data_IF_183138107793
#
_entry.id   IF_183138107793
#
_cell.length_a   1.000
_cell.length_b   1.000
_cell.length_c   1.000
_cell.angle_alpha   90.00
_cell.angle_beta   90.00
_cell.angle_gamma   90.00
#
_symmetry.space_group_name_H-M   'P 1'
#
loop_
_entity.id
_entity.type
_entity.pdbx_description
1 polymer ?
#
# COMPACT_ATOMS: atom_id res chain seq x y z
N UNK A 1 -26.57 16.89 21.95
CA UNK A 1 -26.55 16.60 20.43
C UNK A 1 -25.63 15.33 20.07
N UNK A 2 -27.00 14.10 20.29
CA UNK A 2 -26.80 12.71 20.72
C UNK A 2 -25.96 12.82 18.59
N UNK A 3 -24.89 11.91 18.74
CA UNK A 3 -24.47 11.19 17.14
C UNK A 3 -25.42 10.43 16.78
N UNK A 4 -26.08 10.98 15.66
CA UNK A 4 -26.64 9.95 14.99
C UNK A 4 -26.14 8.73 14.11
N UNK A 5 -26.59 7.28 14.76
CA UNK A 5 -26.06 6.40 14.36
C UNK A 5 -26.96 5.64 13.54
N UNK A 6 -26.73 5.96 12.36
CA UNK A 6 -26.91 5.40 11.00
C UNK A 6 -26.71 4.23 10.41
N UNK A 7 -28.03 3.57 11.33
CA UNK A 7 -28.20 1.75 10.49
C UNK A 7 -28.82 1.82 9.01
N UNK A 8 -27.82 1.28 8.47
CA UNK A 8 -27.31 1.01 6.79
C UNK A 8 -28.54 -0.31 6.56
N UNK A 9 -29.77 -0.54 6.34
CA UNK A 9 -30.18 -1.82 6.18
C UNK A 9 -29.36 -2.32 4.37
N UNK A 10 -29.72 -3.94 4.44
CA UNK A 10 -29.70 -4.78 3.22
C UNK A 10 -30.05 -3.53 1.80
N UNK A 11 -30.94 -2.97 2.35
CA UNK A 11 -32.01 -2.14 1.12
C UNK A 11 -31.04 -0.93 0.50
N UNK A 12 -30.22 -0.54 1.29
CA UNK A 12 -29.40 0.86 1.32
C UNK A 12 -28.11 0.40 1.01
N UNK A 13 -27.26 -0.77 0.77
CA UNK A 13 -26.20 -1.12 0.57
C UNK A 13 -26.82 -1.38 -1.25
N UNK A 14 -27.49 -1.55 -2.28
CA UNK A 14 -28.02 -1.42 -3.52
C UNK A 14 -27.83 -0.19 -4.07
N UNK A 15 -28.60 0.97 -3.58
CA UNK A 15 -28.16 2.10 -3.77
C UNK A 15 -27.20 3.27 -3.81
N UNK A 16 -25.92 2.27 -2.76
CA UNK A 16 -24.78 2.63 -3.11
C UNK A 16 -24.40 2.32 -4.77
N UNK A 17 -23.79 3.34 -5.37
CA UNK A 17 -23.18 3.71 -6.47
C UNK A 17 -21.81 2.86 -6.43
N UNK A 18 -21.88 1.86 -6.39
CA UNK A 18 -20.30 0.44 -6.24
C UNK A 18 -21.03 -0.38 -7.41
N UNK A 19 -20.14 -0.21 -8.09
CA UNK A 19 -19.89 -1.66 -9.18
C UNK A 19 -19.13 -3.01 -8.39
N UNK A 20 -20.22 -3.54 -7.95
CA UNK A 20 -19.72 -5.18 -7.27
C UNK A 20 -18.97 -5.48 -8.56
N UNK A 21 -17.99 -6.13 -7.92
CA UNK A 21 -17.71 -7.18 -8.83
C UNK A 21 -17.74 -8.66 -9.39
N UNK A 22 -17.66 -9.44 -10.71
CA UNK A 22 -18.63 -10.30 -10.57
C UNK A 22 -18.39 -11.04 -10.11
N UNK A 23 -16.56 -11.73 -9.82
CA UNK A 23 -16.08 -12.63 -8.73
C UNK A 23 -15.48 -11.78 -7.90
N UNK A 24 -15.33 -12.86 -6.37
CA UNK A 24 -14.72 -12.52 -5.33
C UNK A 24 -13.32 -12.02 -4.80
N UNK A 25 -12.73 -12.19 -6.20
CA UNK A 25 -10.89 -11.79 -6.66
C UNK A 25 -10.97 -10.31 -6.43
N UNK A 26 -11.11 -9.52 -5.69
CA UNK A 26 -10.90 -7.89 -5.06
C UNK A 26 -10.54 -7.27 -6.63
N UNK A 27 -11.41 -7.01 -7.52
CA UNK A 27 -11.74 -5.39 -8.26
C UNK A 27 -12.44 -4.94 -8.05
N UNK A 28 -12.69 -3.52 -7.05
CA UNK A 28 -13.27 -2.31 -7.60
C UNK A 28 -13.28 -0.98 -8.57
N UNK A 29 -14.19 -0.87 -9.54
CA UNK A 29 -14.08 0.18 -10.03
C UNK A 29 -15.56 1.30 -9.59
N UNK A 30 -15.02 2.17 -8.63
CA UNK A 30 -15.96 3.48 -8.33
C UNK A 30 -16.44 4.17 -9.28
N UNK A 31 -18.08 4.23 -9.39
CA UNK A 31 -18.64 5.35 -10.50
C UNK A 31 -18.08 6.34 -10.75
N UNK A 32 -17.82 7.11 -9.14
CA UNK A 32 -17.79 8.56 -9.28
C UNK A 32 -16.53 8.39 -8.34
N UNK A 33 -14.62 8.29 -9.43
CA UNK A 33 -13.54 8.29 -8.56
C UNK A 33 -13.63 9.57 -7.49
N UNK A 34 -12.94 9.86 -7.03
CA UNK A 34 -12.56 11.13 -6.45
C UNK A 34 -11.46 12.05 -7.19
N UNK A 35 -11.34 13.00 -7.49
CA UNK A 35 -10.66 14.20 -7.74
C UNK A 35 -9.40 14.59 -7.38
N UNK A 36 -8.02 14.58 -7.74
CA UNK A 36 -7.21 14.72 -6.72
C UNK A 36 -7.11 16.76 -6.74
N UNK A 37 -7.09 16.70 -5.38
CA UNK A 37 -6.80 18.01 -4.84
C UNK A 37 -4.88 18.89 -5.43
N UNK A 38 -5.08 19.90 -6.02
CA UNK A 38 -4.19 20.71 -6.33
C UNK A 38 -3.26 20.30 -5.89
N UNK A 39 -2.92 20.50 -4.57
CA UNK A 39 -1.22 19.78 -3.86
C UNK A 39 -0.91 18.68 -4.77
N UNK A 40 -2.35 17.73 -4.41
CA UNK A 40 -2.17 16.57 -4.87
C UNK A 40 -1.52 16.35 -6.22
N UNK A 41 -2.40 16.79 -7.29
CA UNK A 41 -1.83 17.13 -8.88
C UNK A 41 -0.30 17.54 -9.17
N UNK A 42 0.42 18.77 -8.60
CA UNK A 42 1.24 19.08 -8.05
C UNK A 42 2.15 17.81 -8.26
N UNK A 43 1.99 17.03 -6.82
CA UNK A 43 2.42 16.34 -6.33
C UNK A 43 2.77 14.77 -7.60
N UNK A 44 1.58 13.98 -7.86
CA UNK A 44 1.42 13.17 -8.81
C UNK A 44 2.41 13.92 -10.49
N UNK A 45 2.16 15.32 -11.22
CA UNK A 45 2.83 15.94 -11.95
C UNK A 45 4.16 15.85 -11.73
N UNK A 46 5.26 15.80 -10.51
CA UNK A 46 6.60 15.51 -10.10
C UNK A 46 6.70 14.31 -10.20
N UNK A 47 5.93 13.32 -9.63
CA UNK A 47 5.98 12.12 -9.48
C UNK A 47 6.51 11.30 -10.71
N UNK A 48 5.18 11.74 -11.41
CA UNK A 48 5.16 11.23 -12.85
C UNK A 48 6.66 11.83 -13.84
N UNK A 49 6.60 13.15 -13.89
CA UNK A 49 8.10 13.83 -14.56
C UNK A 49 9.51 13.10 -14.10
N UNK A 50 8.92 13.20 -12.95
CA UNK A 50 10.36 12.25 -12.40
C UNK A 50 11.00 11.05 -13.03
N UNK A 51 9.90 9.49 -12.83
CA UNK A 51 9.99 8.47 -13.09
C UNK A 51 10.04 8.40 -14.62
N UNK A 52 9.36 9.56 -15.80
CA UNK A 52 9.62 9.61 -17.04
C UNK A 52 11.21 10.04 -17.48
N UNK A 53 11.65 11.03 -16.60
CA UNK A 53 12.90 11.66 -16.38
C UNK A 53 13.84 10.58 -16.43
N UNK A 54 13.90 9.43 -15.83
CA UNK A 54 14.54 8.48 -15.89
C UNK A 54 14.85 7.81 -14.00
N UNK A 55 14.47 8.47 -13.19
CA UNK A 55 14.51 8.35 -12.34
C UNK A 55 14.21 7.03 -11.52
N UNK A 56 14.80 6.37 -11.13
CA UNK A 56 14.78 4.88 -10.42
C UNK A 56 14.25 4.89 -8.80
N UNK A 57 14.38 6.01 -8.78
CA UNK A 57 13.80 5.77 -7.03
C UNK A 57 13.59 7.67 -5.97
N UNK A 58 12.16 7.85 -5.88
CA UNK A 58 11.91 9.08 -5.57
C UNK A 58 11.70 9.13 -4.20
N UNK A 59 11.32 10.57 -3.56
CA UNK A 59 10.88 10.42 -2.57
C UNK A 59 9.58 12.01 -2.35
N UNK A 60 8.85 11.75 -1.60
CA UNK A 60 7.78 12.47 -1.57
C UNK A 60 7.32 13.01 -0.46
N UNK A 61 7.20 13.97 0.22
CA UNK A 61 7.20 14.32 1.62
C UNK A 61 6.07 15.54 1.60
N UNK A 62 4.55 14.83 2.30
CA UNK A 62 3.53 15.10 2.35
C UNK A 62 3.27 15.19 3.72
N UNK A 63 2.90 16.28 4.52
CA UNK A 63 1.84 15.94 5.82
C UNK A 63 1.23 14.86 6.00
N UNK A 64 0.95 14.67 7.09
CA UNK A 64 -0.14 13.54 7.54
C UNK A 64 -1.49 14.30 7.13
N UNK A 65 -2.13 13.48 7.08
CA UNK A 65 -4.02 13.50 6.30
C UNK A 65 -3.93 14.71 4.80
N UNK A 66 -2.64 14.80 4.52
CA UNK A 66 -2.76 15.47 2.53
C UNK A 66 -3.26 14.74 1.70
N UNK A 67 -3.73 13.23 2.41
CA UNK A 67 -3.81 12.24 1.04
C UNK A 67 -2.79 11.66 0.37
N UNK A 68 -1.71 11.19 0.95
CA UNK A 68 -0.60 10.42 0.77
C UNK A 68 -0.96 9.18 -0.39
N UNK A 69 -2.02 8.63 0.22
CA UNK A 69 -2.70 7.12 -0.10
C UNK A 69 -3.12 7.07 -1.30
N UNK A 70 -3.61 8.43 -1.58
CA UNK A 70 -4.65 8.39 -2.81
C UNK A 70 -3.46 9.63 -3.96
N UNK A 71 -2.69 10.05 -3.90
CA UNK A 71 -1.48 10.50 -4.24
C UNK A 71 -0.95 9.65 -5.01
N UNK A 72 -0.52 8.68 -3.86
CA UNK A 72 0.23 7.17 -4.29
C UNK A 72 -0.90 6.34 -5.31
N UNK A 73 -1.79 6.13 -5.20
CA UNK A 73 -3.22 5.64 -6.51
C UNK A 73 -2.75 5.74 -7.64
N UNK A 74 -3.03 7.66 -7.30
CA UNK A 74 -3.14 8.20 -9.11
C UNK A 74 -1.70 8.17 -9.89
N UNK A 75 -0.56 8.05 -8.69
CA UNK A 75 0.47 7.89 -9.37
C UNK A 75 0.50 6.57 -9.91
N UNK A 76 0.53 5.27 -9.21
CA UNK A 76 -0.21 3.78 -9.91
C UNK A 76 -0.88 4.24 -11.39
N UNK A 77 -1.76 4.78 -11.30
CA UNK A 77 -2.92 4.43 -12.55
C UNK A 77 -2.14 5.68 -13.92
N UNK A 78 -1.30 6.60 -13.00
CA UNK A 78 -0.82 7.04 -14.27
C UNK A 78 0.50 6.23 -15.11
N UNK A 79 1.32 5.65 -14.13
CA UNK A 79 2.43 4.96 -14.46
C UNK A 79 2.03 3.55 -14.97
N UNK A 80 0.82 3.33 -14.98
CA UNK A 80 0.11 1.79 -15.35
C UNK A 80 1.11 0.33 -15.28
N UNK A 81 1.59 0.50 -14.22
CA UNK A 81 2.65 -0.78 -14.18
C UNK A 81 2.11 -1.58 -13.78
N UNK A 82 2.51 -3.29 -14.35
CA UNK A 82 1.88 -4.58 -14.43
C UNK A 82 1.70 -4.77 -13.03
N UNK A 83 2.67 -5.11 -12.33
CA UNK A 83 2.83 -5.42 -10.83
C UNK A 83 3.56 -4.25 -9.86
N UNK A 84 2.85 -4.46 -9.09
CA UNK A 84 2.95 -2.82 -7.87
C UNK A 84 2.85 -4.09 -6.49
N UNK A 85 3.96 -3.67 -5.61
CA UNK A 85 3.79 -3.68 -4.13
C UNK A 85 3.54 -2.04 -3.89
N UNK A 86 2.52 -1.90 -2.60
CA UNK A 86 2.44 -0.71 -1.68
C UNK A 86 2.94 -1.69 -0.11
N UNK A 87 3.56 -1.07 0.58
CA UNK A 87 4.24 -1.25 1.84
C UNK A 87 4.09 -0.29 2.50
N UNK A 88 3.15 -0.63 3.89
CA UNK A 88 2.76 -0.04 4.91
C UNK A 88 3.55 -0.86 6.33
N UNK A 89 3.40 0.21 6.90
CA UNK A 89 3.66 0.09 8.80
C UNK A 89 2.80 -0.87 9.43
N UNK A 90 1.56 -1.27 8.94
CA UNK A 90 0.97 -1.94 9.94
C UNK A 90 -0.67 -2.43 9.15
N UNK A 91 -1.05 -3.36 9.72
CA UNK A 91 -2.15 -4.04 9.02
C UNK A 91 -3.16 -3.38 9.40
N UNK A 92 -3.77 -2.13 9.84
CA UNK A 92 -4.75 -1.18 10.33
C UNK A 92 -4.55 -0.01 9.05
N UNK A 93 -3.25 0.33 9.04
CA UNK A 93 -2.71 1.25 7.45
C UNK A 93 -3.13 -0.38 6.48
N UNK A 94 -2.52 -1.00 6.01
CA UNK A 94 -3.12 -2.11 5.08
C UNK A 94 -4.34 -1.84 4.76
N UNK A 95 -5.27 -2.01 5.57
CA UNK A 95 -7.01 -2.28 5.69
C UNK A 95 -7.54 -1.03 5.04
N UNK A 96 -7.00 0.31 5.52
CA UNK A 96 -6.69 1.84 5.12
C UNK A 96 -7.05 1.62 3.93
N UNK A 97 -5.55 1.46 3.43
CA UNK A 97 -5.01 1.82 1.57
C UNK A 97 -5.57 0.57 0.70
N UNK A 98 -6.27 -0.40 1.05
CA UNK A 98 -6.40 -1.54 0.19
C UNK A 98 -8.20 -0.95 -0.09
N UNK A 99 -9.16 -0.80 1.02
CA UNK A 99 -10.62 0.14 0.71
C UNK A 99 -10.14 1.75 0.08
N UNK A 100 -9.18 1.54 0.47
CA UNK A 100 -9.16 3.41 -0.23
C UNK A 100 -8.81 3.21 -1.76
N UNK A 101 -7.84 2.07 -1.98
CA UNK A 101 -7.80 1.93 -3.42
C UNK A 101 -8.88 1.14 -4.00
N UNK A 102 -9.43 0.63 -3.81
CA UNK A 102 -10.12 -0.49 -4.38
C UNK A 102 -11.31 0.23 -4.88
N UNK A 103 -12.03 1.62 -3.65
CA UNK A 103 -12.72 2.09 -4.10
C UNK A 103 -12.85 3.83 -4.66
N UNK A 104 -11.60 3.90 -5.27
CA UNK A 104 -11.09 5.04 -6.23
C UNK A 104 -10.34 4.71 -6.85
N UNK A 105 -10.00 3.58 -7.19
CA UNK A 105 -9.00 3.41 -8.51
C UNK A 105 -10.00 3.20 -10.17
N UNK A 106 -9.80 3.84 -10.91
CA UNK A 106 -10.26 4.02 -11.77
C UNK A 106 -10.18 3.02 -13.27
N UNK A 107 -8.62 1.87 -12.88
CA UNK A 107 -8.14 1.10 -13.64
C UNK A 107 -8.45 0.02 -12.85
N UNK A 108 -9.14 -1.19 -13.55
CA UNK A 108 -9.02 -2.34 -12.63
C UNK A 108 -7.21 -3.02 -12.23
N UNK A 109 -7.48 -3.69 -10.81
CA UNK A 109 -6.15 -4.61 -10.86
C UNK A 109 -7.03 -5.46 -9.82
N UNK A 110 -5.83 -6.36 -9.86
CA UNK A 110 -6.28 -7.71 -8.78
C UNK A 110 -5.00 -7.26 -7.17
N UNK A 111 -5.40 -8.08 -6.42
CA UNK A 111 -4.59 -7.15 -5.19
C UNK A 111 -4.38 -8.92 -4.52
N UNK A 112 -3.38 -8.86 -3.71
CA UNK A 112 -3.29 -10.14 -2.42
C UNK A 112 -2.46 -8.74 -1.51
N UNK A 113 -3.50 -9.46 -0.23
CA UNK A 113 -2.45 -8.49 1.02
C UNK A 113 -1.42 -9.70 1.74
N UNK A 114 0.01 -9.55 2.09
CA UNK A 114 0.41 -10.18 2.02
C UNK A 114 0.97 -9.67 3.76
N UNK A 115 0.98 -10.59 4.89
CA UNK A 115 0.95 -10.05 6.58
C UNK A 115 1.01 -11.50 6.99
N UNK A 116 1.68 -11.09 8.23
CA UNK A 116 1.92 -12.65 8.85
C UNK A 116 0.60 -13.26 10.30
N UNK A 117 -0.01 -11.90 10.12
CA UNK A 117 -1.64 -11.65 11.46
C UNK A 117 -2.57 -11.81 10.85
N UNK A 118 -3.28 -12.68 10.50
CA UNK A 118 -4.51 -12.41 10.14
C UNK A 118 -5.59 -12.27 11.55
N UNK A 119 -5.03 -12.37 12.43
CA UNK A 119 -6.02 -11.63 13.76
C UNK A 119 -5.11 -10.90 14.73
N UNK A 120 -5.51 -9.59 14.54
CA UNK A 120 -4.69 -8.65 15.60
C UNK A 120 -5.22 -9.44 16.75
N UNK A 121 -4.42 -10.43 17.45
CA UNK A 121 -4.76 -10.99 18.43
C UNK A 121 -4.11 -9.49 19.42
N UNK A 122 -4.96 -9.13 20.30
CA UNK A 122 -4.53 -8.21 21.36
C UNK A 122 -3.87 -7.99 22.00
N UNK A 123 -2.44 -7.33 21.92
CA UNK A 123 -1.33 -6.97 23.29
C UNK A 123 -1.89 -5.82 23.42
N UNK A 124 -3.13 -5.98 24.03
CA UNK A 124 -3.63 -5.17 24.86
C UNK A 124 -2.76 -4.73 26.33
N UNK A 125 -2.50 -3.96 26.60
CA UNK A 125 -1.64 -2.60 27.64
C UNK A 125 -3.11 -2.80 28.40
N UNK A 126 -2.98 -2.88 29.17
CA UNK A 126 -3.68 -2.56 30.10
C UNK A 126 -4.43 -1.24 30.93
N UNK A 127 -5.40 -0.82 30.13
CA UNK A 127 -5.86 -0.09 29.95
C UNK A 127 -6.32 1.66 28.87
N UNK A 128 -5.64 0.80 27.70
CA UNK A 128 -6.14 1.33 26.40
C UNK A 128 -7.80 0.99 25.92
N UNK A 129 -8.51 2.15 25.87
CA UNK A 129 -9.72 1.18 25.26
C UNK A 129 -9.45 1.01 23.86
N UNK A 130 -10.47 -0.01 23.31
CA UNK A 130 -10.04 -0.56 22.11
C UNK A 130 -10.24 0.28 20.94
N UNK A 131 -9.35 0.46 20.06
CA UNK A 131 -9.12 1.30 19.14
C UNK A 131 -10.63 0.92 18.04
N UNK A 132 -11.67 1.41 17.66
CA UNK A 132 -12.86 0.97 16.76
C UNK A 132 -12.05 0.67 15.50
N UNK A 133 -11.14 0.70 14.72
CA UNK A 133 -10.72 0.59 13.54
C UNK A 133 -9.50 -0.76 13.54
N UNK A 134 -9.63 -1.43 14.51
CA UNK A 134 -8.86 -2.68 14.20
C UNK A 134 -10.04 -3.55 13.42
N UNK A 135 -9.74 -3.42 12.21
CA UNK A 135 -10.40 -4.16 10.95
C UNK A 135 -9.99 -5.47 10.94
N UNK A 136 -10.49 -6.55 10.83
CA UNK A 136 -10.17 -8.13 10.52
C UNK A 136 -10.32 -8.57 9.07
N UNK A 137 -9.16 -8.69 8.28
CA UNK A 137 -8.97 -8.87 6.96
C UNK A 137 -10.09 -9.76 5.92
N UNK A 138 -11.10 -10.40 7.41
CA UNK A 138 -12.42 -11.11 7.05
C UNK A 138 -12.97 -10.54 6.38
N UNK A 139 -13.18 -9.13 6.25
CA UNK A 139 -13.97 -8.35 5.62
C UNK A 139 -13.36 -7.86 4.48
N UNK A 140 -12.09 -8.17 4.14
CA UNK A 140 -12.05 -7.88 2.53
C UNK A 140 -12.47 -8.60 1.55
N UNK A 141 -12.98 -9.90 1.54
CA UNK A 141 -12.69 -10.93 0.57
C UNK A 141 -11.80 -11.40 -0.19
N UNK A 142 -10.74 -11.02 0.49
CA UNK A 142 -9.51 -11.50 0.23
C UNK A 142 -8.17 -12.09 1.36
N UNK A 143 -8.02 -13.47 0.88
CA UNK A 143 -6.98 -13.79 2.22
C UNK A 143 -5.51 -13.77 2.12
N UNK A 144 -5.40 -13.39 3.58
CA UNK A 144 -4.09 -12.64 3.44
C UNK A 144 -3.27 -14.03 3.53
N UNK A 145 -2.07 -14.02 2.89
CA UNK A 145 -1.16 -15.26 3.36
C UNK A 145 0.18 -14.80 3.14
N UNK A 146 1.10 -15.53 4.08
CA UNK A 146 2.73 -15.78 3.59
C UNK A 146 3.22 -17.04 3.20
N UNK A 147 2.26 -17.86 2.60
CA UNK A 147 2.97 -19.37 1.37
C UNK A 147 3.47 -18.40 0.58
N UNK A 148 4.86 -18.79 0.29
CA UNK A 148 5.90 -17.93 -0.81
C UNK A 148 5.38 -19.02 -1.97
N UNK A 149 4.75 -20.02 -2.11
CA UNK A 149 4.40 -20.39 -2.96
C UNK A 149 3.20 -19.96 -3.59
N UNK A 150 1.92 -19.77 -2.88
CA UNK A 150 0.95 -19.18 -3.05
C UNK A 150 1.15 -17.25 -3.73
N UNK A 151 2.23 -16.47 -2.89
CA UNK A 151 2.20 -15.00 -3.30
C UNK A 151 3.27 -15.65 -5.08
N UNK A 152 3.93 -16.30 -4.84
CA UNK A 152 4.61 -16.65 -6.35
C UNK A 152 3.48 -16.80 -7.65
N UNK A 153 2.90 -17.83 -6.91
CA UNK A 153 2.04 -17.71 -7.94
C UNK A 153 0.71 -16.81 -8.47
N UNK A 154 0.47 -16.15 -7.71
CA UNK A 154 0.03 -14.26 -7.56
C UNK A 154 0.77 -13.56 -8.56
N UNK A 155 2.44 -13.57 -8.26
CA UNK A 155 3.14 -12.58 -8.71
C UNK A 155 3.31 -12.83 -10.13
N UNK A 156 3.16 -14.39 -10.72
CA UNK A 156 3.03 -14.92 -11.97
C UNK A 156 1.89 -14.23 -12.63
N UNK A 157 0.68 -14.08 -12.38
CA UNK A 157 -0.26 -13.74 -13.09
C UNK A 157 -0.03 -12.31 -14.20
N UNK A 158 -0.49 -12.27 -15.52
CA UNK A 158 -0.31 -11.61 -16.70
C UNK A 158 -1.75 -10.05 -16.58
N UNK A 159 -1.83 -9.73 -15.11
CA UNK A 159 -3.07 -8.77 -14.93
C UNK A 159 -2.34 -8.08 -14.53
N UNK A 160 -2.73 -6.45 -14.48
CA UNK A 160 -2.44 -5.62 -13.84
C UNK A 160 -3.03 -6.38 -12.33
N UNK A 161 -1.85 -6.19 -11.12
CA UNK A 161 -2.12 -6.82 -9.87
C UNK A 161 -0.94 -5.99 -8.65
N UNK A 162 -1.57 -5.66 -7.63
CA UNK A 162 -0.53 -5.15 -6.67
C UNK A 162 -1.15 -6.03 -5.08
N UNK A 163 0.38 -5.93 -4.67
CA UNK A 163 0.47 -6.88 -3.49
C UNK A 163 0.33 -5.33 -1.82
N UNK A 164 -0.51 -5.95 -1.45
CA UNK A 164 -0.20 -4.72 0.10
C UNK A 164 0.45 -5.75 0.69
N UNK A 165 1.36 -5.17 1.38
CA UNK A 165 2.62 -6.04 2.29
C UNK A 165 2.82 -5.25 3.23
N UNK A 166 2.80 -5.67 4.51
CA UNK A 166 3.59 -5.12 6.18
C UNK A 166 4.84 -4.98 5.64
N UNK A 167 5.77 -4.40 6.26
CA UNK A 167 6.98 -4.34 6.05
C UNK A 167 7.94 -5.46 6.89
N UNK A 168 6.99 -6.08 7.65
CA UNK A 168 7.19 -7.15 8.72
C UNK A 168 7.22 -8.48 7.77
N UNK A 169 6.29 -8.08 7.07
CA UNK A 169 6.36 -9.68 5.92
C UNK A 169 7.11 -9.72 4.46
N UNK A 170 8.09 -8.67 4.51
CA UNK A 170 8.92 -7.90 3.43
C UNK A 170 9.99 -9.21 2.86
N UNK A 171 10.62 -9.55 3.93
CA UNK A 171 11.39 -10.93 3.61
C UNK A 171 10.64 -12.08 2.68
N UNK A 172 9.28 -12.32 3.39
CA UNK A 172 8.52 -13.58 2.84
C UNK A 172 7.72 -13.06 1.30
N UNK A 173 7.63 -11.54 1.11
CA UNK A 173 7.98 -11.50 -0.24
C UNK A 173 8.41 -11.20 -1.13
N UNK A 174 9.94 -10.92 -0.75
CA UNK A 174 11.22 -11.11 -1.18
C UNK A 174 11.61 -12.69 -2.19
N UNK A 175 11.16 -13.32 -0.64
CA UNK A 175 11.16 -14.99 -1.01
C UNK A 175 10.57 -15.41 -2.36
N UNK A 176 9.43 -15.09 -2.38
CA UNK A 176 8.37 -15.41 -3.19
C UNK A 176 8.65 -14.63 -4.92
N UNK A 177 9.62 -13.58 -4.43
CA UNK A 177 9.85 -12.67 -5.63
C UNK A 177 11.12 -13.47 -6.48
N UNK A 178 11.73 -14.27 -5.65
CA UNK A 178 13.04 -14.91 -6.33
C UNK A 178 12.66 -16.26 -6.68
N UNK A 179 11.48 -17.22 -6.10
CA UNK A 179 10.36 -18.20 -7.18
C UNK A 179 9.74 -17.91 -7.89
N UNK A 180 9.47 -16.94 -7.76
CA UNK A 180 8.48 -16.03 -8.98
C UNK A 180 9.25 -15.57 -10.36
N UNK A 181 10.52 -15.56 -9.92
CA UNK A 181 11.30 -14.44 -11.28
C UNK A 181 10.80 -13.12 -11.77
N UNK A 182 9.89 -12.37 -10.43
CA UNK A 182 9.40 -11.25 -10.30
C UNK A 182 10.35 -10.15 -10.03
N UNK A 183 9.56 -8.42 -10.97
CA UNK A 183 10.08 -7.39 -10.81
C UNK A 183 9.14 -6.56 -10.82
N UNK A 184 9.52 -5.86 -9.22
CA UNK A 184 8.20 -4.73 -9.33
C UNK A 184 7.95 -4.16 -10.52
N UNK A 185 7.50 -3.29 -11.09
CA UNK A 185 7.12 -2.31 -12.34
C UNK A 185 7.11 -0.83 -11.10
N UNK A 186 6.52 -1.27 -9.92
CA UNK A 186 6.41 -0.08 -8.88
C UNK A 186 6.67 -0.40 -7.60
N UNK A 187 7.39 0.33 -6.77
CA UNK A 187 6.91 0.19 -5.26
C UNK A 187 6.67 1.13 -4.87
N UNK A 188 5.98 1.14 -3.87
CA UNK A 188 5.57 2.22 -3.32
C UNK A 188 5.88 1.60 -1.70
N UNK A 189 6.51 2.85 -0.93
CA UNK A 189 6.91 2.57 0.50
C UNK A 189 6.36 3.61 1.15
N UNK A 190 4.88 3.33 2.23
CA UNK A 190 4.36 4.49 3.09
C UNK A 190 4.76 4.42 3.93
N UNK A 191 5.06 5.71 4.80
CA UNK A 191 5.83 5.92 6.21
C UNK A 191 7.48 5.76 6.20
N UNK A 192 7.90 5.98 4.83
CA UNK A 192 9.11 5.89 4.11
C UNK A 192 10.51 5.84 5.56
N UNK A 193 9.57 6.62 6.25
CA UNK A 193 10.88 7.63 7.52
C UNK A 193 11.05 6.01 8.48
N UNK A 194 10.15 5.16 8.35
CA UNK A 194 10.65 3.50 9.33
C UNK A 194 11.65 3.27 8.89
N UNK A 195 11.80 3.13 7.34
CA UNK A 195 13.14 2.02 7.03
C UNK A 195 14.06 2.97 7.10
N UNK A 196 14.63 4.04 7.52
CA UNK A 196 15.72 4.98 8.07
C UNK A 196 15.77 4.53 9.62
N UNK A 197 17.36 3.66 9.78
CA UNK A 197 17.98 4.13 10.95
C UNK A 197 18.47 2.70 11.50
N UNK A 198 18.43 1.26 10.70
CA UNK A 198 19.39 -0.33 10.68
C UNK A 198 19.20 -0.35 9.42
N UNK A 199 20.39 -0.42 8.71
CA UNK A 199 20.28 -1.05 7.18
C UNK A 199 20.37 -2.27 7.64
N UNK A 200 19.83 -3.39 8.62
CA UNK A 200 20.09 -4.49 8.87
C UNK A 200 18.37 -5.47 9.38
N UNK A 201 17.48 -4.64 9.67
CA UNK A 201 16.02 -4.48 9.78
C UNK A 201 15.52 -5.07 8.86
N UNK A 202 14.58 -5.40 8.91
CA UNK A 202 13.24 -5.49 8.31
C UNK A 202 12.78 -4.94 7.13
N UNK A 203 13.30 -3.49 7.26
CA UNK A 203 13.13 -2.74 6.17
C UNK A 203 14.42 -2.60 5.35
N UNK A 204 15.34 -3.12 5.67
CA UNK A 204 16.44 -2.63 4.62
C UNK A 204 16.43 -3.66 3.42
N UNK A 205 15.65 -5.43 3.21
CA UNK A 205 15.07 -6.01 2.18
C UNK A 205 14.30 -4.86 1.28
N UNK A 206 13.72 -4.08 1.78
CA UNK A 206 12.84 -3.13 0.47
C UNK A 206 13.85 -2.18 -0.28
N UNK A 207 14.89 -2.10 0.40
CA UNK A 207 16.02 -1.21 -0.48
C UNK A 207 17.39 -1.66 -0.89
N UNK A 208 16.95 -3.67 -1.36
CA UNK A 208 17.58 -4.41 -1.84
C UNK A 208 17.55 -4.60 -2.92
N UNK A 209 17.87 -4.24 -4.54
CA UNK A 209 17.84 -4.41 -5.34
C UNK A 209 17.88 -6.21 -5.85
N UNK A 210 18.61 -6.90 -5.22
CA UNK A 210 18.95 -8.26 -5.40
C UNK A 210 17.73 -9.46 -5.31
N UNK A 211 17.21 -8.81 -3.23
CA UNK A 211 16.28 -9.43 -2.98
C UNK A 211 14.67 -8.97 -3.36
N UNK A 212 14.54 -7.55 -3.41
CA UNK A 212 13.29 -6.71 -4.05
C UNK A 212 13.50 -6.13 -5.22
N UNK A 213 13.62 -6.55 -6.31
CA UNK A 213 13.92 -6.00 -7.82
C UNK A 213 12.66 -5.28 -8.16
N UNK A 214 13.18 -3.92 -8.54
CA UNK A 214 12.18 -3.05 -8.95
C UNK A 214 12.56 -2.10 -10.10
N UNK A 215 11.46 -1.92 -10.90
CA UNK A 215 11.91 -0.90 -11.87
C UNK A 215 12.13 0.72 -11.40
N UNK A 216 10.74 0.68 -10.02
CA UNK A 216 10.51 2.50 -9.49
C UNK A 216 10.21 2.34 -8.17
N UNK A 217 11.13 2.86 -7.23
CA UNK A 217 10.67 2.95 -6.06
C UNK A 217 10.00 4.62 -5.87
N UNK A 218 9.16 4.33 -4.60
CA UNK A 218 8.34 5.94 -4.76
C UNK A 218 8.39 5.85 -3.10
N UNK A 219 9.14 6.32 -2.58
CA UNK A 219 9.24 6.58 -0.35
C UNK A 219 8.04 7.97 -0.16
N UNK A 220 7.18 7.61 0.44
CA UNK A 220 6.49 8.82 0.95
C UNK A 220 6.50 8.59 2.23
N UNK A 221 6.49 9.72 2.80
CA UNK A 221 6.88 10.14 4.26
C UNK A 221 5.86 11.35 4.84
N UNK A 222 5.60 11.50 5.70
CA UNK A 222 4.90 13.03 6.54
C UNK A 222 6.08 13.70 7.31
N UNK A 223 6.85 12.84 7.88
CA UNK A 223 7.66 13.09 8.72
C UNK A 223 9.78 12.68 8.23
N UNK A 224 10.11 13.59 7.64
CA UNK A 224 11.32 13.52 6.74
C UNK A 224 12.70 13.55 7.80
N UNK A 225 13.03 12.28 8.36
CA UNK A 225 14.21 12.31 8.94
C UNK A 225 16.01 13.17 7.93
N UNK A 226 15.88 14.21 8.52
CA UNK A 226 17.25 14.53 8.06
C UNK A 226 18.57 14.04 9.14
N UNK A 227 19.34 13.61 8.89
CA UNK A 227 20.52 13.22 9.11
C UNK A 227 21.66 13.58 9.11
N UNK A 228 22.03 14.69 10.40
CA UNK A 228 23.08 15.21 10.55
C UNK A 228 24.23 14.64 9.85
N UNK A 229 24.91 15.36 8.43
CA UNK A 229 26.10 14.67 8.39
C UNK A 229 27.15 14.46 9.45
N UNK A 230 27.96 13.29 9.20
CA UNK A 230 28.84 12.67 10.12
C UNK A 230 29.66 14.19 10.23
N UNK A 231 30.16 14.93 11.48
CA UNK A 231 31.18 15.60 11.00
C UNK A 231 32.30 15.10 11.30
N UNK A 232 32.92 15.07 10.17
CA UNK A 232 34.39 14.63 9.93
C UNK A 232 35.24 15.11 11.35
N UNK A 233 35.94 14.60 11.50
CA UNK A 233 36.06 14.40 13.20
C UNK A 233 37.89 14.83 12.73
N UNK A 234 38.20 15.97 13.50
CA UNK A 234 39.66 16.69 13.27
C UNK A 234 40.75 15.53 14.09
#
# INVERSE_FOLDING_TARGET
>A
DDPKTLLLLGEDLFDLRVVWPDSLAGSAVRADPLEPKPHQVEAIEAICDGFDGGAARLQVHMACGTGKTFTALWAYQYLAPGLTVVLVPSLSLMLQTIREWTANTTVGFRFLPVCSDVKVTEDKRPGEDPDPTVGDLSVLDAPATTDVDAIAGFLRLDEPRVVFCTYQSSDVLADACAVAGARFGLVVADEAHRTTGRASGVFGTVLDEDRFPAERRLFMTGTPRTFAAAKDGD
#
